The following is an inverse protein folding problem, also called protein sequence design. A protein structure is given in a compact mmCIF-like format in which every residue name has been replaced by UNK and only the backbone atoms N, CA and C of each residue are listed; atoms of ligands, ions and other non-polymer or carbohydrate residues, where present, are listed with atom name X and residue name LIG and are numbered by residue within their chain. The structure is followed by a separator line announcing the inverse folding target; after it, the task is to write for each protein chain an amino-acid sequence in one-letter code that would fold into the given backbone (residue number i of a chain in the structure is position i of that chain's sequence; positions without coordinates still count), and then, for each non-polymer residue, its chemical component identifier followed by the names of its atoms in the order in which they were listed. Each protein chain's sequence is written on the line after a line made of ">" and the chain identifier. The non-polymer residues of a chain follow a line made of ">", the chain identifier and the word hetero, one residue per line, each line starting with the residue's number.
data_IF_253212670133
#
_entry.id   IF_253212670133
#
_cell.length_a   1.000
_cell.length_b   1.000
_cell.length_c   1.000
_cell.angle_alpha   90.00
_cell.angle_beta   90.00
_cell.angle_gamma   90.00
#
_symmetry.space_group_name_H-M   'P 1'
#
loop_
_entity.id
_entity.type
_entity.pdbx_description
1 polymer ?
#
# COMPACT_ATOMS: atom_id res chain seq x y z
N UNK A 1 51.89 -5.72 -34.65
CA UNK A 1 51.50 -7.06 -33.24
C UNK A 1 51.95 -6.10 -31.92
N UNK A 2 52.60 -5.05 -31.68
CA UNK A 2 53.10 -4.07 -30.34
C UNK A 2 52.00 -3.37 -30.28
N UNK A 3 51.24 -2.77 -31.39
CA UNK A 3 49.87 -1.49 -31.47
C UNK A 3 48.78 -2.47 -31.04
N UNK A 4 48.43 -3.46 -31.28
CA UNK A 4 47.30 -4.32 -31.07
C UNK A 4 47.33 -5.15 -29.60
N UNK A 5 48.60 -5.35 -28.86
CA UNK A 5 48.81 -5.57 -27.46
C UNK A 5 48.76 -4.01 -26.37
N UNK A 6 48.98 -3.18 -27.29
CA UNK A 6 48.51 -1.84 -26.35
C UNK A 6 46.60 -1.87 -26.25
N UNK A 7 46.33 -1.84 -27.49
CA UNK A 7 44.88 -1.51 -27.75
C UNK A 7 44.13 -2.74 -26.64
N UNK A 8 44.77 -4.30 -26.55
CA UNK A 8 43.87 -5.01 -25.66
C UNK A 8 44.26 -4.80 -24.33
N UNK A 9 45.16 -4.23 -23.66
CA UNK A 9 45.77 -3.60 -22.53
C UNK A 9 44.73 -2.91 -22.20
N UNK A 10 45.12 -1.42 -23.01
CA UNK A 10 43.61 0.00 -22.41
C UNK A 10 42.53 -0.79 -22.63
N UNK A 11 41.80 -1.38 -23.43
CA UNK A 11 40.58 -1.96 -23.65
C UNK A 11 40.00 -2.61 -22.07
N UNK A 12 41.40 -3.96 -21.51
CA UNK A 12 41.29 -4.78 -20.46
C UNK A 12 41.03 -3.17 -18.93
N UNK A 13 42.19 -2.32 -18.94
CA UNK A 13 42.22 -1.78 -18.10
C UNK A 13 40.44 -0.75 -17.85
N UNK A 14 40.00 -0.34 -18.99
CA UNK A 14 38.60 0.40 -19.06
C UNK A 14 37.68 -0.90 -18.63
N UNK A 15 37.75 -2.28 -18.88
CA UNK A 15 36.83 -2.83 -17.95
C UNK A 15 36.51 -3.18 -16.44
N UNK A 16 38.48 -3.20 -15.82
CA UNK A 16 38.60 -2.94 -14.62
C UNK A 16 37.96 -1.94 -13.75
N UNK A 17 37.70 -0.69 -14.30
CA UNK A 17 37.34 0.60 -13.53
C UNK A 17 36.22 0.33 -13.86
N UNK A 18 35.09 -0.11 -14.86
CA UNK A 18 33.91 -0.05 -14.72
C UNK A 18 33.41 -1.18 -13.75
N UNK A 19 33.92 -2.48 -14.06
CA UNK A 19 33.46 -3.48 -12.50
C UNK A 19 34.30 -2.66 -11.51
N UNK A 20 34.54 -1.86 -11.43
CA UNK A 20 35.49 -1.62 -9.44
C UNK A 20 34.18 -0.08 -9.31
N UNK A 21 33.98 0.11 -9.93
CA UNK A 21 32.53 1.23 -9.86
C UNK A 21 31.11 0.79 -9.37
N UNK A 22 31.15 0.06 -10.25
CA UNK A 22 29.65 -1.10 -10.17
C UNK A 22 29.73 -1.93 -8.63
N UNK A 23 30.59 -2.15 -8.47
CA UNK A 23 31.02 -2.70 -7.19
C UNK A 23 30.96 -1.75 -5.70
N UNK A 24 31.62 -1.18 -5.58
CA UNK A 24 31.25 -0.23 -4.94
C UNK A 24 30.15 0.92 -4.40
N UNK A 25 29.48 1.02 -6.38
CA UNK A 25 28.16 1.41 -6.50
C UNK A 25 26.90 0.52 -5.68
N UNK A 26 27.79 -0.76 -5.50
CA UNK A 26 26.57 -2.02 -4.76
C UNK A 26 26.64 -2.33 -3.52
N UNK A 27 28.08 -1.53 -3.05
CA UNK A 27 28.42 -1.16 -1.24
C UNK A 27 27.96 -0.47 -0.66
N UNK A 28 27.93 0.74 -1.62
CA UNK A 28 27.33 1.88 -1.14
C UNK A 28 25.37 1.30 -1.03
N UNK A 29 24.89 0.85 -1.93
CA UNK A 29 23.82 0.85 -1.89
C UNK A 29 22.91 -0.45 -1.05
N UNK A 30 23.98 -1.08 -0.58
CA UNK A 30 24.05 -1.81 0.63
C UNK A 30 24.37 -1.22 1.95
N UNK A 31 24.99 -0.84 1.94
CA UNK A 31 25.09 0.37 3.40
C UNK A 31 24.15 1.25 3.57
N UNK A 32 23.60 1.61 2.69
CA UNK A 32 22.07 2.69 2.57
C UNK A 32 21.08 1.91 3.19
N UNK A 33 21.18 0.54 2.65
CA UNK A 33 19.67 -0.62 2.92
C UNK A 33 19.99 -0.83 4.39
N UNK A 34 21.08 -1.23 4.96
CA UNK A 34 21.91 -1.74 6.55
C UNK A 34 21.04 -0.29 7.12
N UNK A 35 21.40 0.58 6.86
CA UNK A 35 21.34 2.04 7.65
C UNK A 35 20.03 2.46 7.67
N UNK A 36 18.65 1.93 6.53
CA UNK A 36 17.49 1.90 6.44
C UNK A 36 17.05 1.04 7.47
N UNK A 37 17.62 -0.34 7.09
CA UNK A 37 17.12 -1.10 8.35
C UNK A 37 17.43 -0.84 9.87
N UNK A 38 18.52 -0.57 10.21
CA UNK A 38 18.50 -0.04 11.37
C UNK A 38 17.62 0.73 12.07
N UNK A 39 17.17 2.43 10.90
CA UNK A 39 16.12 2.94 11.18
C UNK A 39 14.89 2.69 11.40
N UNK A 40 14.82 1.18 11.17
CA UNK A 40 13.32 0.65 11.27
C UNK A 40 11.98 0.96 12.63
N UNK A 41 13.35 0.82 14.11
CA UNK A 41 12.01 1.59 15.22
C UNK A 41 11.87 3.14 15.19
N UNK A 42 12.79 4.02 14.03
CA UNK A 42 12.21 5.31 14.36
C UNK A 42 10.90 5.32 13.46
N UNK A 43 10.91 4.81 11.84
CA UNK A 43 10.22 5.02 11.46
C UNK A 43 8.64 4.63 12.03
N UNK A 44 8.75 3.19 12.40
CA UNK A 44 7.80 2.85 13.35
C UNK A 44 7.30 3.54 14.35
N UNK A 45 7.79 3.83 15.07
CA UNK A 45 7.48 5.12 15.84
C UNK A 45 6.86 6.24 15.44
N UNK A 46 7.90 6.89 14.80
CA UNK A 46 6.46 8.22 13.92
C UNK A 46 5.23 7.74 13.62
N UNK A 47 5.14 6.42 12.63
CA UNK A 47 4.08 6.33 12.28
C UNK A 47 2.57 6.22 13.45
N UNK A 48 3.48 5.20 14.26
CA UNK A 48 2.29 4.57 15.62
C UNK A 48 1.80 6.20 16.04
N UNK A 49 2.75 7.11 16.13
CA UNK A 49 2.55 8.49 16.60
C UNK A 49 1.27 8.88 15.74
N UNK A 50 1.61 8.96 14.08
CA UNK A 50 0.70 9.66 13.29
C UNK A 50 -0.61 8.55 13.54
N UNK A 51 -0.84 7.38 13.86
CA UNK A 51 -1.86 6.94 13.88
C UNK A 51 -3.15 7.09 15.27
N UNK A 52 -1.66 7.38 16.50
CA UNK A 52 -2.58 7.83 17.78
C UNK A 52 -2.84 9.09 17.28
N UNK A 53 -2.28 10.35 16.86
CA UNK A 53 -3.17 11.16 16.24
C UNK A 53 -4.94 11.40 15.46
N UNK A 54 -4.34 10.67 14.56
CA UNK A 54 -5.74 9.91 13.32
C UNK A 54 -6.50 9.31 14.41
N UNK A 55 -6.33 8.59 15.26
CA UNK A 55 -7.51 7.90 16.08
C UNK A 55 -8.31 9.28 17.02
N UNK A 56 -7.24 10.04 17.63
CA UNK A 56 -7.88 10.95 18.80
C UNK A 56 -8.06 11.91 17.81
N UNK A 57 -8.36 12.19 16.60
CA UNK A 57 -8.94 13.19 15.83
C UNK A 57 -10.16 12.55 15.17
N UNK A 58 -10.53 11.32 15.41
CA UNK A 58 -11.78 10.91 14.92
C UNK A 58 -12.77 10.66 16.13
N UNK A 59 -12.32 10.77 17.08
CA UNK A 59 -12.86 10.50 18.32
C UNK A 59 -13.95 11.95 18.37
N UNK A 60 -13.01 12.83 17.68
CA UNK A 60 -13.12 14.40 18.41
C UNK A 60 -14.84 14.60 16.63
N UNK A 61 -15.14 13.67 15.89
CA UNK A 61 -15.44 13.97 14.61
C UNK A 61 -16.95 12.99 14.42
N UNK A 62 -17.28 12.36 15.35
CA UNK A 62 -18.47 11.51 15.71
C UNK A 62 -19.74 11.98 14.76
N UNK A 63 -19.79 13.19 14.85
CA UNK A 63 -21.40 14.13 14.95
C UNK A 63 -21.29 14.49 13.10
N UNK A 64 -20.38 13.97 12.36
CA UNK A 64 -20.17 14.34 10.57
C UNK A 64 -19.88 12.69 10.50
N UNK A 65 -21.21 12.23 9.98
CA UNK A 65 -20.85 10.79 8.87
C UNK A 65 -19.69 10.74 7.87
N UNK A 66 -19.73 12.45 7.08
CA UNK A 66 -19.13 12.17 6.21
C UNK A 66 -17.82 12.58 6.45
N UNK A 67 -16.74 12.89 7.55
CA UNK A 67 -15.83 13.46 7.73
C UNK A 67 -15.45 12.18 9.17
N UNK A 68 -16.67 11.34 8.95
CA UNK A 68 -16.24 10.33 9.86
C UNK A 68 -15.51 9.16 9.40
N UNK A 69 -16.20 8.84 7.29
CA UNK A 69 -16.19 8.05 6.60
C UNK A 69 -14.60 8.05 6.14
N UNK A 70 -14.70 9.19 6.19
CA UNK A 70 -13.23 10.03 5.31
C UNK A 70 -11.71 9.62 5.91
N UNK A 71 -11.86 9.51 7.19
CA UNK A 71 -10.53 10.07 8.49
C UNK A 71 -10.53 8.11 8.84
N UNK A 72 -11.91 7.01 8.76
CA UNK A 72 -11.82 5.49 8.78
C UNK A 72 -11.02 5.13 7.59
N UNK A 73 -11.62 5.52 6.72
CA UNK A 73 -11.07 5.51 5.20
C UNK A 73 -9.11 5.64 5.47
N UNK A 74 -8.92 6.81 5.76
CA UNK A 74 -7.70 7.24 5.98
C UNK A 74 -6.67 6.55 7.21
N UNK A 75 -7.48 6.36 8.06
CA UNK A 75 -6.83 5.45 9.11
C UNK A 75 -6.31 3.62 8.63
N UNK A 76 -7.24 3.46 7.60
CA UNK A 76 -7.70 1.78 7.04
C UNK A 76 -6.41 1.54 5.89
N UNK A 77 -6.33 3.17 5.19
CA UNK A 77 -5.08 3.11 4.07
C UNK A 77 -3.60 3.15 4.62
N UNK A 78 -3.96 3.74 6.27
CA UNK A 78 -2.55 3.53 6.87
C UNK A 78 -2.24 2.22 7.47
N UNK A 79 -3.32 1.51 7.90
CA UNK A 79 -2.77 0.59 8.29
C UNK A 79 -2.30 -1.16 7.24
N UNK A 80 -3.60 -0.69 5.85
CA UNK A 80 -3.32 -1.55 4.71
C UNK A 80 -1.70 -2.89 4.80
N UNK A 81 -0.67 -1.75 4.77
CA UNK A 81 0.59 -2.69 4.64
C UNK A 81 0.86 -3.43 5.82
N UNK A 82 0.50 -3.09 6.83
CA UNK A 82 0.80 -3.98 7.77
C UNK A 82 0.34 -4.56 9.14
N UNK A 83 -1.21 -4.53 8.89
CA UNK A 83 -2.25 -4.74 10.44
C UNK A 83 -3.60 -5.11 9.56
N UNK A 84 -3.82 -5.96 8.86
CA UNK A 84 -4.91 -6.93 8.22
C UNK A 84 -6.39 -6.15 9.26
N UNK A 85 -6.25 -6.98 10.31
CA UNK A 85 -7.54 -6.44 11.31
C UNK A 85 -7.74 -4.99 11.62
N UNK A 86 -7.38 -4.52 12.17
CA UNK A 86 -7.33 -2.45 12.02
C UNK A 86 -7.69 -1.88 10.39
N UNK A 87 -6.73 -2.86 9.52
CA UNK A 87 -7.45 -2.47 7.93
C UNK A 87 -9.32 -2.55 8.24
N UNK A 88 -9.14 -4.15 8.33
CA UNK A 88 -10.52 -4.60 7.99
C UNK A 88 -11.59 -4.17 9.18
N UNK A 89 -11.44 -3.69 10.60
CA UNK A 89 -11.97 -3.02 11.46
C UNK A 89 -12.83 -1.72 11.09
N UNK A 90 -11.53 -0.68 10.46
CA UNK A 90 -12.20 0.22 10.07
C UNK A 90 -13.27 0.50 8.63
N UNK A 91 -12.72 -0.13 7.83
CA UNK A 91 -13.52 -0.87 6.60
C UNK A 91 -15.12 -1.03 6.97
N UNK A 92 -15.10 -2.37 7.63
CA UNK A 92 -16.37 -2.76 8.23
C UNK A 92 -17.58 -1.65 8.68
N UNK A 93 -16.82 -0.60 9.86
CA UNK A 93 -17.30 0.42 10.55
C UNK A 93 -17.62 1.60 9.48
N UNK A 94 -16.95 1.85 8.12
CA UNK A 94 -17.49 2.37 7.23
C UNK A 94 -18.54 2.23 6.12
N UNK A 95 -18.27 0.82 6.31
CA UNK A 95 -19.42 -0.06 5.28
C UNK A 95 -20.90 -0.37 6.34
N UNK A 96 -20.65 -0.15 7.47
CA UNK A 96 -22.18 -0.01 8.16
C UNK A 96 -22.55 1.39 8.57
N UNK A 97 -21.85 2.40 8.46
CA UNK A 97 -21.68 3.63 7.71
C UNK A 97 -22.57 3.86 6.53
N UNK A 98 -22.21 4.14 5.62
CA UNK A 98 -22.49 3.70 4.11
C UNK A 98 -24.09 3.25 4.07
N UNK A 99 -24.25 1.84 4.39
CA UNK A 99 -25.45 1.46 4.95
C UNK A 99 -26.62 2.24 5.39
N UNK A 100 -26.41 2.39 6.57
CA UNK A 100 -26.91 3.67 7.54
C UNK A 100 -27.38 4.56 6.38
N UNK A 101 -26.64 5.42 5.93
CA UNK A 101 -26.90 6.92 4.85
C UNK A 101 -27.22 6.68 4.15
N UNK A 102 -27.50 5.19 3.10
CA UNK A 102 -28.21 4.61 2.15
C UNK A 102 -27.52 5.32 0.72
N UNK A 103 -26.36 5.46 1.09
CA UNK A 103 -24.59 5.53 0.25
C UNK A 103 -24.41 4.77 -0.87
N UNK A 104 -24.73 4.50 -1.68
CA UNK A 104 -24.39 2.98 -2.63
C UNK A 104 -23.02 2.94 -3.26
N UNK A 105 -22.99 4.61 -3.36
CA UNK A 105 -21.06 4.30 -3.97
C UNK A 105 -20.34 4.44 -2.98
N UNK A 106 -20.77 4.54 -1.56
CA UNK A 106 -19.29 4.36 -0.56
C UNK A 106 -19.66 2.86 -0.11
N UNK A 107 -21.12 2.26 0.13
CA UNK A 107 -21.15 0.87 -0.81
C UNK A 107 -19.98 0.24 -0.66
N UNK A 108 -20.28 0.36 -2.37
CA UNK A 108 -19.81 -0.43 -2.72
C UNK A 108 -17.93 -0.28 -3.17
N UNK A 109 -17.68 0.97 -3.35
CA UNK A 109 -16.23 1.46 -2.31
C UNK A 109 -15.60 0.59 -1.43
N UNK A 110 -16.24 0.54 -0.34
CA UNK A 110 -15.93 -0.21 0.84
C UNK A 110 -15.97 -1.49 0.57
N UNK A 111 -17.00 -1.85 -0.16
CA UNK A 111 -17.16 -3.50 -0.59
C UNK A 111 -15.73 -4.11 -1.15
N UNK A 112 -15.00 -3.19 -1.77
CA UNK A 112 -14.14 -3.71 -3.19
C UNK A 112 -12.60 -3.77 -2.80
N UNK A 113 -12.99 -2.74 -1.43
CA UNK A 113 -11.74 -2.47 -0.32
C UNK A 113 -11.37 -3.33 0.64
N UNK A 114 -12.52 -4.23 0.61
CA UNK A 114 -12.32 -5.29 1.91
C UNK A 114 -12.11 -6.49 0.92
N UNK A 115 -12.62 -6.32 -0.33
CA UNK A 115 -11.98 -7.72 -1.32
C UNK A 115 -11.03 -7.28 -1.94
N UNK A 116 -10.26 -6.58 -1.87
CA UNK A 116 -8.73 -5.88 -2.43
C UNK A 116 -7.85 -6.76 -0.95
N UNK A 117 -8.31 -6.75 0.46
CA UNK A 117 -7.75 -6.95 1.49
C UNK A 117 -7.72 -8.20 1.97
N UNK A 118 -8.85 -9.02 1.46
CA UNK A 118 -9.32 -10.10 1.55
C UNK A 118 -8.67 -11.06 0.26
N UNK A 119 -8.19 -10.67 -0.52
CA UNK A 119 -7.29 -10.93 -2.24
C UNK A 119 -5.68 -10.92 -1.62
N UNK A 120 -5.40 -10.10 -0.92
CA UNK A 120 -4.07 -9.71 -0.74
C UNK A 120 -3.58 -10.35 0.67
N UNK A 121 -4.52 -11.08 1.06
CA UNK A 121 -4.06 -11.72 2.44
C UNK A 121 -4.60 -13.25 2.34
N UNK A 122 -5.09 -13.85 0.91
CA UNK A 122 -5.02 -15.12 0.77
C UNK A 122 -6.68 -15.37 0.74
N UNK A 123 -7.32 -14.90 1.48
CA UNK A 123 -8.84 -14.97 1.39
C UNK A 123 -9.80 -15.03 0.40
N UNK A 124 -9.66 -15.44 -0.96
CA UNK A 124 -10.02 -15.85 -1.71
C UNK A 124 -11.64 -15.95 -1.90
N UNK A 125 -12.24 -17.09 -1.32
CA UNK A 125 -13.03 -17.61 -1.31
C UNK A 125 -14.25 -16.51 -0.58
N UNK A 126 -13.57 -15.49 0.68
CA UNK A 126 -14.02 -14.42 0.78
C UNK A 126 -14.30 -13.02 0.22
N UNK A 127 -13.37 -13.04 -0.56
CA UNK A 127 -13.18 -12.38 -1.74
C UNK A 127 -13.86 -11.98 -2.39
N UNK A 128 -14.21 -13.23 -3.50
CA UNK A 128 -15.19 -13.51 -4.35
C UNK A 128 -16.56 -13.12 -4.10
N UNK A 129 -17.05 -14.04 -2.79
CA UNK A 129 -18.65 -14.34 -2.31
C UNK A 129 -18.47 -12.36 -2.14
N UNK A 130 -17.93 -11.63 -1.86
CA UNK A 130 -18.02 -10.33 -1.74
C UNK A 130 -18.26 -9.43 -2.91
N UNK A 131 -17.84 -9.84 -3.78
CA UNK A 131 -17.57 -9.25 -5.47
C UNK A 131 -18.82 -10.00 -6.21
N UNK A 132 -19.14 -11.55 -5.96
CA UNK A 132 -19.60 -11.78 -6.86
C UNK A 132 -21.04 -11.61 -6.12
N UNK A 133 -21.56 -11.62 -5.12
CA UNK A 133 -23.37 -11.87 -4.60
C UNK A 133 -23.38 -10.42 -4.08
N UNK A 134 -22.15 -9.27 -4.02
CA UNK A 134 -22.81 -8.40 -3.11
C UNK A 134 -22.61 -6.92 -3.72
N UNK A 135 -22.11 -6.76 -4.90
CA UNK A 135 -21.80 -5.82 -5.86
C UNK A 135 -22.19 -6.31 -7.20
N UNK A 136 -23.64 -5.20 -7.43
CA UNK A 136 -24.43 -4.73 -8.76
C UNK A 136 -23.46 -4.29 -9.87
N UNK A 137 -22.28 -4.72 -10.19
CA UNK A 137 -21.44 -4.35 -11.59
C UNK A 137 -22.37 -3.10 -12.12
N UNK A 138 -23.59 -3.42 -12.80
CA UNK A 138 -24.16 -1.97 -13.33
C UNK A 138 -24.37 -0.92 -12.39
N UNK A 139 -24.63 -1.04 -11.37
CA UNK A 139 -24.60 0.13 -10.81
C UNK A 139 -23.14 0.98 -9.95
N UNK A 140 -22.03 0.39 -10.86
CA UNK A 140 -20.52 0.96 -10.43
C UNK A 140 -20.44 2.19 -11.46
N UNK A 141 -19.64 3.35 -10.75
CA UNK A 141 -18.88 4.42 -11.66
C UNK A 141 -18.04 3.61 -12.39
N UNK A 142 -17.61 4.31 -13.29
CA UNK A 142 -16.39 3.97 -13.96
C UNK A 142 -15.35 3.72 -13.36
N UNK A 143 -14.91 4.78 -12.38
CA UNK A 143 -13.36 4.35 -11.93
C UNK A 143 -13.78 3.10 -10.81
N UNK A 144 -14.67 2.83 -10.00
CA UNK A 144 -15.23 2.16 -9.67
C UNK A 144 -15.74 0.61 -9.83
N UNK A 145 -16.06 0.65 -11.29
CA UNK A 145 -15.62 -0.79 -11.97
C UNK A 145 -14.48 -0.70 -12.75
N UNK A 146 -13.04 0.08 -12.60
CA UNK A 146 -12.33 -0.50 -13.18
C UNK A 146 -11.08 -1.34 -11.89
N UNK A 147 -11.62 -0.81 -10.71
CA UNK A 147 -11.27 -0.77 -9.81
C UNK A 147 -11.89 -2.58 -9.26
N UNK A 148 -13.02 -3.00 -9.77
CA UNK A 148 -13.69 -3.86 -9.50
C UNK A 148 -13.06 -5.31 -10.25
N UNK A 149 -12.66 -5.05 -11.46
CA UNK A 149 -11.87 -5.71 -12.53
C UNK A 149 -10.18 -6.10 -12.06
N UNK A 150 -9.59 -5.04 -11.01
CA UNK A 150 -8.21 -5.49 -10.97
C UNK A 150 -8.09 -6.21 -9.54
N UNK A 151 -9.01 -6.11 -8.62
CA UNK A 151 -9.12 -7.02 -7.16
C UNK A 151 -8.82 -8.15 -7.37
#
# INVERSE_FOLDING_TARGET
>A
MRLLILLLLSILSLHRTASAHQSEKSKSDLMQLDHAIEQYSVYNDLKQDRIRELVKLLESRRDNPDQLYGMQSLLADTYAAYQFDSTLHYLRANLDLALRSRHPGRINETRIKIADLYTSAGYYLEAADLLDRQIDTTELTGPLLGRYYVT
#
